data_IF_524056410884
#
_entry.id   IF_524056410884
#
_cell.length_a   1.000
_cell.length_b   1.000
_cell.length_c   1.000
_cell.angle_alpha   90.00
_cell.angle_beta   90.00
_cell.angle_gamma   90.00
#
_symmetry.space_group_name_H-M   'P 1'
#
loop_
_entity.id
_entity.type
_entity.pdbx_description
1 polymer ?
#
# COMPACT_ATOMS: atom_id res chain seq x y z
N UNK A 1 -7.43 -11.83 -14.04
CA UNK A 1 -6.50 -11.47 -12.62
C UNK A 1 -7.51 -11.72 -11.46
N UNK A 2 -7.12 -12.53 -10.08
CA UNK A 2 -7.81 -12.98 -9.08
C UNK A 2 -7.19 -11.95 -8.32
N UNK A 3 -7.66 -10.50 -7.31
CA UNK A 3 -7.42 -9.72 -6.74
C UNK A 3 -8.08 -9.70 -5.40
N UNK A 4 -7.81 -9.46 -4.28
CA UNK A 4 -7.90 -9.61 -3.08
C UNK A 4 -8.12 -8.63 -2.71
N UNK A 5 -9.63 -7.68 -2.27
CA UNK A 5 -9.29 -6.59 -1.75
C UNK A 5 -9.69 -6.59 0.04
N UNK A 6 -8.90 -6.16 1.00
CA UNK A 6 -8.87 -6.39 2.14
C UNK A 6 -9.19 -5.41 3.15
N UNK A 7 -10.52 -4.93 3.70
CA UNK A 7 -11.12 -4.16 4.36
C UNK A 7 -11.16 -4.52 5.87
N UNK A 8 -11.40 -3.56 6.36
CA UNK A 8 -11.58 -3.22 8.06
C UNK A 8 -11.76 -1.95 8.32
N UNK A 9 -12.69 -2.04 10.03
CA UNK A 9 -13.45 -1.23 10.34
C UNK A 9 -13.05 -0.51 10.71
N UNK A 10 -11.93 -0.65 11.28
CA UNK A 10 -10.77 0.21 12.55
C UNK A 10 -9.68 0.24 12.49
N UNK A 11 -8.86 1.12 12.43
CA UNK A 11 -6.86 1.25 12.38
C UNK A 11 -6.61 0.28 13.03
N UNK A 12 -5.04 -0.82 13.07
CA UNK A 12 -4.47 -1.12 13.59
C UNK A 12 -5.29 -2.78 13.93
N UNK A 13 -6.32 -3.04 13.30
CA UNK A 13 -6.93 -4.06 13.58
C UNK A 13 -6.36 -5.75 12.80
N UNK A 14 -5.21 -5.08 12.23
CA UNK A 14 -4.50 -6.41 11.77
C UNK A 14 -4.20 -6.20 10.41
N UNK A 15 -5.10 -5.69 9.33
CA UNK A 15 -5.09 -6.15 8.24
C UNK A 15 -3.61 -5.71 7.75
N UNK A 16 -2.73 -4.72 7.44
CA UNK A 16 -1.70 -5.35 7.13
C UNK A 16 -1.28 -6.65 7.67
N UNK A 17 -1.24 -6.86 8.43
CA UNK A 17 -1.07 -8.47 9.34
C UNK A 17 -1.33 -9.76 8.21
N UNK A 18 -2.30 -9.36 8.28
CA UNK A 18 -3.71 -10.87 7.58
C UNK A 18 -2.85 -10.52 5.77
N UNK A 19 -3.17 -9.17 5.59
CA UNK A 19 -1.98 -8.97 3.95
C UNK A 19 -1.34 -9.85 3.54
N UNK A 20 -0.49 -9.64 4.43
CA UNK A 20 1.22 -10.70 4.48
C UNK A 20 1.42 -11.54 4.77
N UNK A 21 0.49 -12.27 5.54
CA UNK A 21 -0.20 -13.72 5.90
C UNK A 21 -0.51 -14.37 4.53
N UNK A 22 -1.30 -13.14 4.15
CA UNK A 22 -1.68 -14.18 2.55
C UNK A 22 -0.81 -14.30 1.53
N UNK A 23 -0.22 -12.76 1.37
CA UNK A 23 1.05 -12.95 0.70
C UNK A 23 2.13 -13.96 0.70
N UNK A 24 2.88 -14.50 1.69
CA UNK A 24 3.56 -15.47 1.92
C UNK A 24 2.85 -16.95 1.97
N UNK A 25 1.34 -16.91 2.09
CA UNK A 25 0.46 -18.38 1.88
C UNK A 25 1.10 -18.68 0.29
N UNK A 26 0.35 -17.26 -0.37
CA UNK A 26 0.26 -17.37 -1.88
C UNK A 26 1.54 -17.73 -2.53
N UNK A 27 2.62 -16.96 -2.15
CA UNK A 27 4.34 -16.85 -2.37
C UNK A 27 4.70 -18.45 -2.05
N UNK A 28 4.60 -18.93 -1.18
CA UNK A 28 4.88 -20.02 -0.63
C UNK A 28 4.06 -21.39 -1.19
N UNK A 29 2.65 -21.43 -2.41
CA UNK A 29 2.32 -22.22 -3.34
C UNK A 29 2.72 -21.82 -4.56
N UNK A 30 3.70 -20.91 -4.79
CA UNK A 30 4.54 -20.91 -6.03
C UNK A 30 3.43 -19.54 -6.72
N UNK A 31 2.66 -19.16 -6.40
CA UNK A 31 2.24 -18.15 -7.00
C UNK A 31 2.68 -16.89 -7.22
N UNK A 32 2.12 -15.86 -8.31
CA UNK A 32 2.96 -14.61 -8.72
C UNK A 32 1.86 -13.85 -7.69
N UNK A 33 2.83 -13.25 -6.79
CA UNK A 33 1.34 -12.57 -6.27
C UNK A 33 2.47 -10.26 -5.61
N UNK A 34 1.72 -9.90 -5.94
CA UNK A 34 2.31 -8.69 -5.60
C UNK A 34 1.42 -8.09 -4.40
N UNK A 35 1.86 -7.26 -3.39
CA UNK A 35 0.99 -6.31 -2.60
C UNK A 35 0.94 -5.17 -2.92
N UNK A 36 -0.43 -4.41 -2.41
CA UNK A 36 -0.35 -2.84 -2.90
C UNK A 36 -0.93 -2.53 -1.33
N UNK A 37 -0.75 -0.94 -1.46
CA UNK A 37 -0.90 -0.02 -0.31
C UNK A 37 -1.04 1.26 -1.15
N UNK A 38 -2.12 1.88 -2.11
CA UNK A 38 -1.99 2.46 -3.24
C UNK A 38 -2.28 4.05 -2.27
N UNK A 39 -2.85 4.46 -1.13
CA UNK A 39 -2.92 5.22 0.06
C UNK A 39 -2.51 5.44 0.89
N UNK A 40 -1.66 6.10 1.45
CA UNK A 40 -0.95 5.60 2.68
C UNK A 40 -0.77 7.56 3.44
N UNK A 41 -0.81 7.41 4.73
CA UNK A 41 -0.76 8.47 5.33
C UNK A 41 0.30 8.58 6.55
N UNK A 42 1.11 8.84 7.01
CA UNK A 42 1.78 9.03 7.98
C UNK A 42 3.35 8.09 7.30
N UNK A 43 3.75 8.82 6.18
CA UNK A 43 5.08 8.06 5.45
C UNK A 43 6.40 8.83 6.21
N UNK A 44 7.22 8.30 6.13
CA UNK A 44 8.41 8.55 6.52
C UNK A 44 9.14 9.47 5.55
N UNK A 45 9.80 10.36 5.93
CA UNK A 45 10.79 10.81 4.64
C UNK A 45 12.37 10.34 4.35
N UNK A 46 12.25 9.47 2.78
CA UNK A 46 13.72 9.52 3.05
C UNK A 46 14.34 9.44 1.69
N UNK A 47 15.63 9.18 1.77
CA UNK A 47 16.54 10.21 0.37
C UNK A 47 15.48 9.74 -0.98
N UNK A 48 15.02 8.47 -1.24
CA UNK A 48 14.32 7.92 -2.06
C UNK A 48 12.92 8.55 -2.29
N UNK A 49 12.28 9.71 -0.86
CA UNK A 49 10.93 10.16 -1.31
C UNK A 49 10.24 8.94 -0.37
N UNK A 50 8.88 9.65 -0.19
CA UNK A 50 8.20 9.10 1.05
C UNK A 50 7.74 7.52 1.16
N UNK A 51 8.11 6.60 2.43
CA UNK A 51 8.03 5.61 2.85
C UNK A 51 6.72 5.58 3.86
N UNK A 52 5.82 4.28 3.57
CA UNK A 52 5.18 3.81 4.15
C UNK A 52 5.55 2.17 4.72
N UNK A 53 5.67 1.87 5.80
CA UNK A 53 6.21 0.80 6.62
C UNK A 53 5.14 -0.75 6.13
N UNK A 54 3.90 -0.31 6.25
CA UNK A 54 3.22 -1.50 5.44
C UNK A 54 3.53 -1.76 3.98
N UNK A 55 3.54 -0.60 3.51
CA UNK A 55 3.82 -0.64 1.60
C UNK A 55 5.47 -1.79 1.41
N UNK A 56 6.30 -0.75 2.05
CA UNK A 56 7.18 -1.66 2.27
C UNK A 56 7.66 -2.66 2.79
N UNK A 57 6.76 -3.03 4.02
CA UNK A 57 6.49 -4.79 4.15
C UNK A 57 5.88 -5.76 3.80
N UNK A 58 4.94 -5.29 2.60
CA UNK A 58 4.08 -6.10 1.75
C UNK A 58 5.17 -6.27 0.48
N UNK A 59 6.25 -5.61 0.25
CA UNK A 59 6.96 -5.42 -0.81
C UNK A 59 8.14 -6.35 -0.20
N UNK A 60 8.27 -6.52 0.11
CA UNK A 60 9.52 -7.43 1.04
C UNK A 60 8.99 -9.00 0.72
N UNK A 61 7.70 -9.06 0.94
CA UNK A 61 6.95 -10.53 1.08
C UNK A 61 6.49 -11.21 0.04
N UNK A 62 6.47 -9.84 -0.86
CA UNK A 62 5.77 -10.37 -2.46
C UNK A 62 7.16 -10.95 -3.06
N UNK A 63 6.55 -11.72 -4.27
CA UNK A 63 7.56 -12.41 -5.29
C UNK A 63 7.63 -11.70 -6.48
N UNK A 64 6.68 -10.45 -6.51
CA UNK A 64 6.49 -9.70 -7.93
C UNK A 64 6.92 -8.39 -7.89
N UNK A 65 8.41 -7.69 -8.09
CA UNK A 65 9.03 -6.73 -8.23
C UNK A 65 7.91 -5.93 -8.72
N UNK A 66 7.70 -4.76 -7.81
CA UNK A 66 6.73 -3.39 -8.74
C UNK A 66 7.85 -1.95 -8.31
N UNK A 67 7.67 -1.56 -9.26
CA UNK A 67 8.11 0.46 -8.48
C UNK A 67 7.31 0.60 -7.31
N UNK A 68 7.96 1.48 -6.81
CA UNK A 68 7.15 1.59 -4.96
C UNK A 68 6.10 2.69 -5.67
N UNK A 69 6.20 3.58 -6.38
CA UNK A 69 5.25 4.49 -7.21
C UNK A 69 3.93 3.74 -7.45
N UNK A 70 4.22 2.69 -7.82
CA UNK A 70 3.19 1.65 -8.03
C UNK A 70 2.54 1.13 -7.09
N UNK A 71 3.28 0.69 -6.28
CA UNK A 71 2.98 -0.07 -4.81
C UNK A 71 2.03 1.10 -4.13
N UNK A 72 2.74 1.83 -3.88
CA UNK A 72 2.10 3.07 -2.84
C UNK A 72 1.81 4.79 -3.88
N UNK A 73 1.86 4.75 -4.65
CA UNK A 73 1.57 6.45 -5.49
C UNK A 73 0.71 7.14 -5.04
N UNK A 74 -0.01 7.18 -3.78
CA UNK A 74 -0.45 8.72 -3.14
C UNK A 74 0.40 7.60 -1.54
N UNK A 75 1.01 8.78 -1.56
CA UNK A 75 2.31 8.77 0.01
C UNK A 75 2.16 10.50 0.84
N UNK A 76 1.73 10.50 1.94
CA UNK A 76 1.36 11.38 2.69
C UNK A 76 2.30 11.78 3.63
N UNK A 77 2.67 12.57 4.56
CA UNK A 77 3.71 12.69 5.40
C UNK A 77 2.92 12.85 6.55
N UNK A 78 1.95 13.51 7.17
CA UNK A 78 0.93 13.72 8.02
C UNK A 78 -0.09 12.47 8.32
N UNK A 79 0.53 12.27 9.74
CA UNK A 79 -0.22 11.05 10.50
C UNK A 79 -2.01 11.30 10.51
N UNK A 80 -2.72 11.77 9.33
CA UNK A 80 -3.45 11.57 9.66
C UNK A 80 -4.28 11.24 8.79
N UNK A 81 -5.79 11.18 8.17
CA UNK A 81 -6.77 10.52 7.11
C UNK A 81 -6.17 10.52 6.53
N UNK A 82 -6.38 9.96 5.36
CA UNK A 82 -5.14 9.89 4.22
C UNK A 82 -5.97 11.44 3.09
N UNK A 83 -7.43 11.25 3.17
CA UNK A 83 -7.82 12.24 2.31
C UNK A 83 -8.29 14.11 2.95
N UNK A 84 -7.59 13.74 4.34
CA UNK A 84 -6.98 15.11 4.97
C UNK A 84 -5.67 15.26 4.67
N UNK A 85 -4.80 14.27 4.86
CA UNK A 85 -3.60 14.69 4.30
C UNK A 85 -3.40 15.14 3.06
N UNK A 86 -3.74 14.36 2.10
CA UNK A 86 -4.25 14.93 0.89
C UNK A 86 -4.63 16.58 0.37
N UNK A 87 -5.52 16.93 1.33
CA UNK A 87 -6.00 18.09 1.42
C UNK A 87 -5.25 19.41 1.75
N UNK A 88 -4.48 19.03 2.79
CA UNK A 88 -3.31 19.47 3.46
C UNK A 88 -2.11 19.82 2.63
N UNK A 89 -1.90 18.94 1.99
CA UNK A 89 -0.40 19.20 1.17
C UNK A 89 -1.05 19.46 -0.33
N UNK A 90 -2.62 19.80 -1.11
CA UNK A 90 -2.52 20.20 -2.26
C UNK A 90 -2.77 19.60 -3.15
N UNK A 91 -3.28 18.21 -2.27
CA UNK A 91 -3.01 16.97 -4.03
C UNK A 91 -4.34 16.50 -3.75
N UNK A 92 -4.82 16.72 -5.22
CA UNK A 92 -6.38 15.60 -5.57
C UNK A 92 -5.94 14.45 -5.78
N UNK A 93 -6.80 13.14 -5.30
CA UNK A 93 -6.52 12.07 -5.42
C UNK A 93 -7.32 11.42 -6.76
N UNK A 94 -6.63 10.93 -8.09
CA UNK A 94 -7.22 10.69 -8.75
C UNK A 94 -7.48 9.08 -8.81
N UNK A 95 -8.62 8.46 -8.91
CA UNK A 95 -9.46 6.76 -8.78
C UNK A 95 -8.66 5.99 -9.87
N UNK A 96 -8.30 6.94 -10.98
CA UNK A 96 -7.59 5.97 -12.43
C UNK A 96 -6.32 5.59 -12.06
N UNK A 97 -5.50 6.41 -10.94
CA UNK A 97 -4.28 6.45 -10.80
C UNK A 97 -4.25 4.79 -9.92
N UNK A 98 -5.37 4.49 -9.20
CA UNK A 98 -5.42 3.57 -8.25
C UNK A 98 -5.69 2.38 -8.75
N UNK A 99 -7.02 2.40 -9.83
CA UNK A 99 -7.46 1.37 -10.41
C UNK A 99 -6.55 0.90 -11.51
N UNK A 100 -5.62 1.58 -12.21
CA UNK A 100 -5.02 0.95 -13.05
C UNK A 100 -3.57 0.29 -12.15
N UNK A 101 -3.87 0.22 -10.80
CA UNK A 101 -2.90 -0.95 -10.22
C UNK A 101 -3.36 -2.02 -10.24
N UNK A 102 -4.98 -2.32 -10.50
CA UNK A 102 -5.70 -3.69 -9.92
C UNK A 102 -5.99 -4.30 -11.41
#
# INVERSE_FOLDING_TARGET
MKGLFITGTDTDIGKTRITEALIHAFVARGERVAGLKPIAAGCHRTPVGLRNDDALTMMRQANVELPYETVNPYAFEPPIAPHIAAAEVGVEMDPDVIQGVV
#
